data_IF_664657374807
#
_entry.id   IF_664657374807
#
_cell.length_a   1.000
_cell.length_b   1.000
_cell.length_c   1.000
_cell.angle_alpha   90.00
_cell.angle_beta   90.00
_cell.angle_gamma   90.00
#
_symmetry.space_group_name_H-M   'P 1'
#
loop_
_entity.id
_entity.type
_entity.pdbx_description
1 polymer ?
#
# COMPACT_ATOMS: atom_id res chain seq x y z
N UNK A 1 -49.17 -13.02 14.93
CA UNK A 1 -50.72 -12.94 14.02
C UNK A 1 -50.47 -11.64 13.24
N UNK A 2 -50.03 -11.75 12.14
CA UNK A 2 -50.57 -11.72 10.71
C UNK A 2 -51.23 -10.01 10.96
N UNK A 3 -50.85 -9.50 9.59
CA UNK A 3 -51.62 -8.66 8.72
C UNK A 3 -50.53 -8.06 7.67
N UNK A 4 -49.49 -8.54 6.77
CA UNK A 4 -50.25 -8.65 5.50
C UNK A 4 -50.95 -7.44 4.57
N UNK A 5 -50.28 -6.79 4.07
CA UNK A 5 -50.72 -5.62 2.94
C UNK A 5 -50.23 -5.94 1.66
N UNK A 6 -51.69 -6.23 0.92
CA UNK A 6 -51.17 -6.43 -0.29
C UNK A 6 -51.02 -5.14 -1.25
N UNK A 7 -50.28 -5.36 -1.95
CA UNK A 7 -50.14 -4.27 -2.96
C UNK A 7 -50.72 -5.16 -4.32
N UNK A 8 -51.76 -3.75 -4.86
CA UNK A 8 -52.48 -3.83 -5.49
C UNK A 8 -52.00 -2.75 -7.16
N UNK A 9 -51.07 -3.35 -7.89
CA UNK A 9 -50.86 -2.58 -8.99
C UNK A 9 -52.28 -2.94 -9.96
N UNK A 10 -52.71 -1.12 -10.31
CA UNK A 10 -53.28 -0.95 -11.40
C UNK A 10 -53.01 -0.95 -12.68
N UNK A 11 -53.31 -2.09 -13.69
CA UNK A 11 -53.57 -1.98 -15.26
C UNK A 11 -54.20 -0.63 -15.34
N UNK A 12 -53.38 -0.09 -16.42
CA UNK A 12 -54.14 0.82 -17.44
C UNK A 12 -53.37 -0.10 -19.26
N UNK A 13 -55.09 -0.15 -19.79
CA UNK A 13 -55.06 -1.08 -21.28
C UNK A 13 -54.94 0.32 -22.00
N UNK A 14 -54.31 1.13 -22.72
CA UNK A 14 -54.31 1.75 -23.79
C UNK A 14 -53.78 1.01 -25.32
N UNK A 15 -54.64 0.36 -25.87
CA UNK A 15 -54.81 -0.47 -27.21
C UNK A 15 -53.90 0.62 -28.46
N UNK A 16 -53.37 -0.05 -29.34
CA UNK A 16 -52.92 0.24 -30.63
C UNK A 16 -52.88 -0.74 -30.91
N UNK A 17 -53.34 -1.41 -32.22
CA UNK A 17 -53.14 -2.50 -32.91
C UNK A 17 -51.18 -2.76 -33.43
N UNK A 18 -50.55 -4.34 -33.53
CA UNK A 18 -49.07 -4.58 -33.92
C UNK A 18 -49.48 -4.26 -35.38
N UNK A 19 -48.10 -3.34 -35.93
CA UNK A 19 -47.66 -4.00 -37.09
C UNK A 19 -47.35 -5.48 -37.07
N UNK A 20 -47.74 -6.12 -37.99
CA UNK A 20 -46.53 -7.36 -38.14
C UNK A 20 -45.03 -7.50 -38.55
N UNK A 21 -44.31 -7.53 -37.47
CA UNK A 21 -43.51 -7.50 -38.10
C UNK A 21 -42.61 -8.92 -38.32
N UNK A 22 -41.96 -9.07 -39.28
CA UNK A 22 -41.48 -9.90 -39.98
C UNK A 22 -40.73 -10.96 -39.05
N UNK A 23 -41.12 -12.27 -38.69
CA UNK A 23 -40.56 -13.31 -37.80
C UNK A 23 -39.07 -13.25 -38.25
N UNK A 24 -37.92 -12.92 -37.96
CA UNK A 24 -36.49 -13.60 -38.09
C UNK A 24 -36.69 -14.90 -37.94
N UNK A 25 -35.67 -16.12 -39.01
CA UNK A 25 -35.54 -17.28 -38.54
C UNK A 25 -35.01 -17.71 -36.71
N UNK A 26 -36.09 -18.48 -35.99
CA UNK A 26 -35.24 -18.58 -34.92
C UNK A 26 -33.76 -19.35 -35.02
N UNK A 27 -32.70 -18.59 -34.77
CA UNK A 27 -31.90 -19.32 -34.47
C UNK A 27 -31.80 -20.41 -33.65
N UNK A 28 -31.46 -21.39 -34.10
CA UNK A 28 -31.34 -22.33 -32.65
C UNK A 28 -29.70 -21.45 -32.02
N UNK A 29 -30.12 -21.57 -30.47
CA UNK A 29 -29.17 -20.87 -29.36
C UNK A 29 -28.09 -21.69 -29.39
N UNK A 30 -26.86 -21.21 -29.99
CA UNK A 30 -25.58 -21.75 -29.58
C UNK A 30 -25.46 -22.98 -28.02
N UNK A 31 -24.51 -22.75 -27.47
CA UNK A 31 -24.16 -23.35 -26.17
C UNK A 31 -23.59 -22.19 -25.61
N UNK A 32 -24.57 -21.86 -24.05
CA UNK A 32 -24.30 -21.06 -22.80
C UNK A 32 -22.88 -20.91 -23.08
N UNK A 33 -22.68 -19.60 -22.92
CA UNK A 33 -21.31 -19.60 -22.39
C UNK A 33 -21.31 -18.31 -21.19
N UNK A 34 -20.49 -18.60 -20.19
CA UNK A 34 -20.25 -18.35 -19.00
C UNK A 34 -19.27 -17.14 -18.58
N UNK A 35 -19.29 -15.95 -18.25
CA UNK A 35 -18.70 -15.39 -17.72
C UNK A 35 -18.51 -15.39 -15.94
N UNK A 36 -16.94 -15.90 -15.40
CA UNK A 36 -17.01 -16.31 -13.92
C UNK A 36 -15.54 -15.57 -13.66
N UNK A 37 -15.64 -15.27 -12.48
CA UNK A 37 -14.20 -14.70 -11.89
C UNK A 37 -13.74 -15.77 -11.41
N UNK A 38 -12.42 -15.96 -11.78
CA UNK A 38 -11.75 -17.18 -10.89
C UNK A 38 -10.64 -16.78 -10.23
N UNK A 39 -10.15 -15.79 -9.96
CA UNK A 39 -9.22 -15.70 -9.64
C UNK A 39 -8.95 -13.22 -9.26
N UNK A 40 -9.21 -12.50 -7.89
CA UNK A 40 -9.26 -11.42 -8.31
C UNK A 40 -8.59 -11.51 -6.75
N UNK A 41 -7.13 -10.46 -7.30
CA UNK A 41 -6.64 -9.18 -6.11
C UNK A 41 -7.24 -8.05 -6.77
N UNK A 42 -8.29 -7.50 -6.97
CA UNK A 42 -9.27 -6.39 -6.49
C UNK A 42 -9.70 -5.82 -5.24
N UNK A 43 -9.69 -4.99 -4.71
CA UNK A 43 -9.93 -4.66 -3.63
C UNK A 43 -10.56 -3.20 -3.56
N UNK A 44 -11.01 -3.12 -2.63
CA UNK A 44 -11.44 -1.05 -2.18
C UNK A 44 -10.19 -0.63 -1.90
N UNK A 45 -9.86 0.64 -2.73
CA UNK A 45 -9.00 1.46 -2.13
C UNK A 45 -9.04 1.46 -0.80
N UNK A 46 -7.72 2.44 0.08
CA UNK A 46 -7.88 2.92 1.54
C UNK A 46 -7.36 4.30 1.00
N UNK A 47 -8.22 5.37 1.41
CA UNK A 47 -7.96 6.60 1.25
C UNK A 47 -6.81 7.22 2.46
N UNK A 48 -6.39 6.51 3.29
CA UNK A 48 -5.87 7.10 4.47
C UNK A 48 -4.35 6.87 3.68
N UNK A 49 -3.97 6.67 2.98
CA UNK A 49 -2.60 7.27 2.45
C UNK A 49 -2.80 8.73 2.40
N UNK A 50 -3.69 9.51 2.49
CA UNK A 50 -3.83 11.23 2.48
C UNK A 50 -3.55 11.41 3.80
N UNK A 51 -3.24 10.61 4.77
CA UNK A 51 -2.99 11.09 6.27
C UNK A 51 -1.79 10.97 6.59
N UNK A 52 -0.73 10.62 5.82
CA UNK A 52 0.82 10.80 5.51
C UNK A 52 1.38 11.67 5.30
N UNK A 53 2.12 12.18 6.27
CA UNK A 53 2.76 13.76 6.18
C UNK A 53 3.90 13.35 4.56
N UNK A 54 3.18 13.07 3.68
CA UNK A 54 4.90 12.82 2.11
C UNK A 54 4.87 14.11 2.03
N UNK A 55 5.77 14.44 1.05
CA UNK A 55 5.76 15.44 0.20
C UNK A 55 5.03 15.37 -0.75
N UNK A 56 4.78 16.94 -1.53
CA UNK A 56 4.07 17.08 -2.45
C UNK A 56 4.34 16.35 -3.88
N UNK A 57 5.99 15.99 -4.00
CA UNK A 57 6.30 15.10 -5.04
C UNK A 57 7.82 14.42 -4.39
N UNK A 58 7.97 13.57 -5.37
CA UNK A 58 9.77 13.09 -5.15
C UNK A 58 10.90 13.90 -5.88
N UNK A 59 10.29 14.60 -6.19
CA UNK A 59 11.59 16.04 -7.02
C UNK A 59 11.53 17.25 -6.78
N UNK A 60 10.59 17.34 -5.18
CA UNK A 60 11.11 18.87 -4.52
C UNK A 60 12.52 18.65 -5.00
N UNK A 61 13.02 20.44 -4.93
CA UNK A 61 14.76 20.47 -5.08
C UNK A 61 15.57 20.04 -3.73
N UNK A 62 14.91 19.68 -2.55
CA UNK A 62 15.67 19.34 -1.71
C UNK A 62 15.90 17.95 -1.69
N UNK A 63 14.55 17.40 -1.94
CA UNK A 63 14.97 15.78 -2.36
C UNK A 63 15.31 15.53 -3.60
N UNK A 64 15.33 15.83 -4.00
CA UNK A 64 16.10 15.95 -5.67
C UNK A 64 17.65 15.86 -5.56
N UNK A 65 18.06 17.10 -5.15
CA UNK A 65 19.25 17.43 -4.56
C UNK A 65 20.32 16.31 -3.42
N UNK A 66 19.27 15.66 -2.75
CA UNK A 66 19.63 14.88 -1.75
C UNK A 66 20.26 12.86 -2.98
N UNK A 67 18.89 13.29 -3.61
CA UNK A 67 19.27 11.67 -4.68
C UNK A 67 20.06 11.85 -5.17
N UNK A 68 20.43 13.01 -6.26
CA UNK A 68 21.46 13.03 -7.02
C UNK A 68 22.89 13.18 -6.07
N UNK A 69 23.12 13.34 -4.77
CA UNK A 69 24.17 13.39 -3.68
C UNK A 69 24.38 12.29 -3.67
N UNK A 70 23.14 11.21 -3.34
CA UNK A 70 23.81 9.80 -2.31
C UNK A 70 24.17 9.31 -3.92
N UNK A 71 22.80 9.37 -4.92
CA UNK A 71 23.21 8.50 -6.33
C UNK A 71 24.74 8.30 -7.17
N UNK A 72 26.22 9.19 -6.61
CA UNK A 72 26.87 9.65 -7.21
C UNK A 72 27.81 8.46 -6.51
N UNK A 73 27.62 8.40 -4.83
CA UNK A 73 28.18 6.90 -4.31
C UNK A 73 27.89 5.66 -4.16
N UNK A 74 26.30 5.53 -4.56
CA UNK A 74 25.43 4.34 -4.05
C UNK A 74 25.05 4.21 -5.91
N UNK A 75 25.51 2.93 -5.98
CA UNK A 75 24.44 2.23 -7.54
C UNK A 75 23.28 1.49 -6.97
N UNK A 76 22.14 2.04 -7.55
CA UNK A 76 20.59 1.71 -6.94
C UNK A 76 20.62 0.99 -8.36
N UNK A 77 20.92 1.20 -9.30
CA UNK A 77 19.78 0.84 -11.03
C UNK A 77 19.74 -0.11 -11.41
N UNK A 78 20.29 -0.97 -10.53
CA UNK A 78 20.17 -2.94 -11.05
C UNK A 78 19.18 -3.63 -9.84
N UNK A 79 18.70 -2.84 -8.68
CA UNK A 79 18.17 -3.74 -7.83
C UNK A 79 17.06 -4.19 -7.55
N UNK A 80 16.42 -5.19 -7.49
CA UNK A 80 15.37 -5.43 -6.60
C UNK A 80 14.62 -4.19 -5.39
N UNK A 81 13.48 -3.56 -5.32
CA UNK A 81 12.64 -3.13 -4.82
C UNK A 81 13.11 -2.90 -2.90
N UNK A 82 13.54 -4.27 -2.33
CA UNK A 82 13.83 -4.53 -1.31
C UNK A 82 15.10 -4.31 -0.90
N UNK A 83 15.78 -4.65 -2.15
CA UNK A 83 17.48 -4.60 -2.42
C UNK A 83 17.94 -3.07 -1.90
N UNK A 84 17.16 -2.16 -3.12
CA UNK A 84 17.22 -0.79 -2.78
C UNK A 84 16.57 -0.11 -1.55
N UNK A 85 16.07 -0.54 -0.90
CA UNK A 85 15.72 -0.19 0.42
C UNK A 85 16.91 -0.41 1.31
N UNK A 86 17.25 -1.75 1.52
CA UNK A 86 18.67 -2.12 2.21
C UNK A 86 19.65 -1.23 1.31
N UNK A 87 19.97 -1.12 0.72
CA UNK A 87 21.45 -0.40 0.34
C UNK A 87 21.12 1.32 0.41
N UNK A 88 19.80 1.71 1.09
CA UNK A 88 19.95 3.19 0.95
C UNK A 88 19.98 2.94 2.98
N UNK A 89 19.07 2.51 3.44
CA UNK A 89 19.60 2.16 4.92
C UNK A 89 21.13 1.78 5.27
N UNK A 90 21.55 0.97 5.19
CA UNK A 90 23.09 0.37 4.89
C UNK A 90 24.24 1.94 4.48
N UNK A 91 23.88 2.58 3.07
CA UNK A 91 24.14 3.56 2.96
C UNK A 91 24.58 4.88 4.09
N UNK A 92 22.99 5.04 4.96
CA UNK A 92 22.84 6.59 5.05
C UNK A 92 23.56 5.72 6.90
N UNK A 93 23.82 4.62 7.61
CA UNK A 93 24.10 4.26 8.25
C UNK A 93 25.41 4.17 8.84
N UNK A 94 26.13 4.10 7.66
CA UNK A 94 27.86 4.29 7.81
C UNK A 94 28.43 5.66 7.80
N UNK A 95 27.33 6.51 7.31
CA UNK A 95 27.80 7.74 7.41
C UNK A 95 28.18 8.63 8.65
N UNK A 96 27.74 8.54 9.58
CA UNK A 96 28.47 9.15 10.52
C UNK A 96 27.92 8.28 11.86
N UNK A 97 28.56 8.32 13.56
CA UNK A 97 28.14 7.32 14.52
C UNK A 97 27.40 8.23 15.62
N UNK A 98 26.09 7.47 15.96
CA UNK A 98 25.36 8.27 16.78
C UNK A 98 25.79 8.95 17.81
N UNK A 99 25.19 10.43 18.05
CA UNK A 99 25.67 11.21 19.17
C UNK A 99 24.00 11.69 19.63
N UNK A 100 23.98 11.57 20.65
CA UNK A 100 22.29 11.80 21.24
C UNK A 100 22.03 12.60 21.91
N UNK A 101 23.09 13.81 21.84
CA UNK A 101 22.68 14.97 22.53
C UNK A 101 22.78 16.52 21.05
N UNK A 102 23.76 15.73 20.07
CA UNK A 102 23.92 16.67 19.11
C UNK A 102 22.39 17.19 18.20
N UNK A 103 21.67 18.00 17.25
CA UNK A 103 20.50 18.28 16.64
C UNK A 103 20.93 18.97 15.71
N UNK A 104 20.83 19.02 14.57
CA UNK A 104 21.21 20.25 13.10
C UNK A 104 19.96 21.94 13.81
N UNK A 105 20.42 22.78 13.48
CA UNK A 105 19.30 23.67 13.21
C UNK A 105 18.05 23.80 12.86
N UNK A 106 17.12 24.21 13.22
CA UNK A 106 15.79 24.13 13.05
C UNK A 106 15.51 24.12 11.19
N UNK A 107 14.93 23.62 10.44
CA UNK A 107 15.26 23.67 8.88
C UNK A 107 15.75 23.22 8.34
N UNK A 108 17.34 22.02 8.99
CA UNK A 108 18.15 21.77 7.79
C UNK A 108 17.30 20.39 7.08
N UNK A 109 18.02 20.58 5.75
CA UNK A 109 17.54 19.52 4.90
C UNK A 109 18.52 18.16 5.12
N UNK A 110 18.02 17.28 4.95
CA UNK A 110 18.78 15.38 4.91
C UNK A 110 20.05 15.80 3.93
N UNK A 111 20.01 16.62 2.95
CA UNK A 111 21.07 17.06 2.19
C UNK A 111 22.29 17.47 3.10
N UNK A 112 21.80 18.82 3.96
CA UNK A 112 22.52 20.01 4.86
C UNK A 112 23.13 18.98 5.76
N UNK A 113 22.39 17.97 6.61
CA UNK A 113 22.78 17.17 7.61
C UNK A 113 24.15 16.33 6.97
N UNK A 114 23.64 15.58 6.04
CA UNK A 114 25.12 14.74 5.34
C UNK A 114 26.42 15.63 4.72
N UNK A 115 26.13 17.40 4.14
CA UNK A 115 27.59 18.02 4.49
C UNK A 115 27.86 18.00 5.81
N UNK A 116 27.05 18.54 6.85
CA UNK A 116 27.66 18.78 8.25
C UNK A 116 28.46 17.48 8.59
N UNK A 117 28.02 16.56 7.92
CA UNK A 117 28.85 14.91 8.72
C UNK A 117 29.77 14.75 7.75
N UNK A 118 29.90 15.30 6.59
CA UNK A 118 31.13 15.36 6.07
C UNK A 118 32.36 16.25 6.77
N UNK A 119 31.65 17.44 7.63
CA UNK A 119 32.16 18.22 8.31
C UNK A 119 32.75 18.05 9.74
N UNK A 120 32.38 16.50 10.31
CA UNK A 120 32.67 15.67 11.20
C UNK A 120 31.54 16.06 12.32
N UNK A 121 30.22 16.59 11.73
CA UNK A 121 28.97 16.74 12.89
C UNK A 121 28.62 15.32 13.16
N UNK A 122 27.75 15.10 14.06
CA UNK A 122 26.99 13.46 13.88
C UNK A 122 26.15 13.67 15.28
N UNK A 123 24.95 13.20 15.05
CA UNK A 123 23.41 13.04 15.05
C UNK A 123 22.74 12.14 15.50
N UNK A 124 21.50 12.34 16.14
CA UNK A 124 20.62 11.45 16.57
C UNK A 124 20.02 10.39 15.76
N UNK A 125 19.47 8.90 16.39
CA UNK A 125 18.27 8.36 15.77
C UNK A 125 17.29 9.42 14.62
N UNK A 126 17.05 10.08 15.02
CA UNK A 126 16.19 11.20 14.38
C UNK A 126 16.51 11.60 13.33
N UNK A 127 17.71 11.45 12.99
CA UNK A 127 17.99 12.43 11.59
C UNK A 127 18.56 11.17 10.96
N UNK A 128 19.03 10.08 11.35
CA UNK A 128 19.42 8.72 10.74
C UNK A 128 18.01 8.48 9.83
N UNK A 129 16.83 8.53 10.78
CA UNK A 129 15.57 7.97 10.53
C UNK A 129 15.39 9.14 9.87
N UNK A 130 15.07 10.20 9.47
CA UNK A 130 15.00 11.01 8.65
C UNK A 130 15.31 11.90 6.96
N UNK A 131 16.66 11.17 7.28
CA UNK A 131 17.17 11.05 5.98
C UNK A 131 17.32 9.75 5.24
N UNK A 132 17.25 8.58 5.84
CA UNK A 132 16.71 7.67 5.26
C UNK A 132 15.50 7.96 4.25
N UNK A 133 14.17 8.20 5.26
CA UNK A 133 13.09 8.41 4.64
C UNK A 133 13.61 9.31 3.68
N UNK A 134 14.17 10.33 3.44
CA UNK A 134 14.24 11.08 2.40
C UNK A 134 14.75 10.71 1.52
N UNK A 135 15.74 10.01 1.62
CA UNK A 135 16.65 9.56 0.35
C UNK A 135 15.38 8.47 -0.30
N UNK A 136 14.40 7.40 0.16
CA UNK A 136 13.71 6.50 -0.12
C UNK A 136 12.66 7.47 -0.63
N UNK A 137 11.93 8.52 -0.07
CA UNK A 137 10.18 9.26 -0.45
C UNK A 137 11.25 9.42 -2.36
N UNK A 138 12.26 10.56 -2.18
CA UNK A 138 13.20 10.90 -3.53
C UNK A 138 13.08 10.04 -4.59
N UNK A 139 13.48 8.38 -3.97
CA UNK A 139 13.00 7.31 -5.14
C UNK A 139 11.98 6.77 -5.31
N UNK A 140 10.99 7.13 -4.89
CA UNK A 140 9.50 7.21 -5.17
C UNK A 140 9.09 5.83 -4.02
N UNK A 141 9.66 5.37 -3.18
CA UNK A 141 8.97 4.75 -2.21
C UNK A 141 8.53 5.62 -0.76
N UNK A 142 7.14 5.28 -1.01
CA UNK A 142 6.56 5.90 0.59
C UNK A 142 7.57 5.42 1.92
N UNK A 143 7.89 6.42 2.36
CA UNK A 143 8.94 6.18 3.72
C UNK A 143 8.82 7.42 4.72
N UNK A 144 8.39 6.62 6.06
CA UNK A 144 8.45 7.56 7.23
C UNK A 144 9.18 7.38 8.50
N UNK A 145 9.52 8.12 9.18
CA UNK A 145 9.75 7.82 10.59
C UNK A 145 9.14 7.30 11.21
N UNK A 146 9.29 6.94 11.79
CA UNK A 146 8.09 6.02 13.11
C UNK A 146 9.27 6.20 14.48
N UNK A 147 8.61 6.61 15.62
CA UNK A 147 8.91 7.11 16.87
C UNK A 147 7.96 5.62 17.28
N UNK A 148 9.30 5.32 18.55
CA UNK A 148 9.10 4.02 19.67
C UNK A 148 9.24 4.34 20.66
N UNK A 149 8.69 4.02 22.01
CA UNK A 149 9.04 4.56 22.82
C UNK A 149 8.35 3.67 23.95
N UNK A 150 9.27 3.41 24.91
CA UNK A 150 9.24 2.82 26.18
C UNK A 150 7.76 2.85 26.82
N UNK A 151 7.27 2.07 27.98
CA UNK A 151 6.00 2.23 28.54
C UNK A 151 5.89 3.61 29.53
N UNK A 152 6.81 4.13 30.33
CA UNK A 152 7.22 5.24 30.92
C UNK A 152 7.38 6.49 29.97
N UNK A 153 7.07 6.89 28.71
CA UNK A 153 7.47 7.78 27.78
C UNK A 153 6.89 9.35 28.05
N UNK A 154 5.90 8.99 29.06
CA UNK A 154 5.40 10.88 29.72
C UNK A 154 6.41 11.29 30.76
N UNK A 155 7.45 10.15 31.75
CA UNK A 155 8.10 10.90 32.66
C UNK A 155 9.32 9.91 33.30
N UNK A 156 9.19 9.03 32.44
CA UNK A 156 10.42 7.80 32.68
C UNK A 156 11.93 8.86 32.50
N UNK A 157 12.14 9.67 32.33
CA UNK A 157 13.45 10.50 32.12
C UNK A 157 13.93 10.64 30.79
N UNK A 158 15.54 10.71 30.71
CA UNK A 158 16.14 10.30 29.34
C UNK A 158 16.08 9.02 28.64
N UNK A 159 16.34 8.81 27.49
CA UNK A 159 16.04 7.84 26.85
C UNK A 159 14.85 6.81 26.25
N UNK A 160 13.77 7.41 26.48
CA UNK A 160 12.36 6.85 26.35
C UNK A 160 11.46 6.90 25.34
N UNK A 161 12.50 6.95 24.19
CA UNK A 161 12.37 6.70 22.64
C UNK A 161 13.24 6.59 22.54
N UNK A 162 13.59 5.95 20.85
CA UNK A 162 13.85 6.05 20.08
C UNK A 162 13.65 6.19 18.33
N UNK A 163 14.09 6.26 17.49
CA UNK A 163 13.18 6.85 15.99
C UNK A 163 13.87 5.88 14.88
N UNK A 164 13.07 5.28 14.51
CA UNK A 164 13.44 3.82 13.00
C UNK A 164 12.79 4.45 12.06
N UNK A 165 12.41 4.02 10.74
CA UNK A 165 11.67 4.00 9.82
C UNK A 165 11.08 3.08 9.68
N UNK A 166 9.91 3.05 9.06
CA UNK A 166 9.06 1.98 7.89
C UNK A 166 9.26 2.40 6.27
N UNK A 167 9.01 2.08 5.86
CA UNK A 167 9.02 2.23 4.03
C UNK A 167 7.89 0.73 3.88
N UNK A 168 7.40 1.70 2.75
CA UNK A 168 6.20 0.58 1.82
C UNK A 168 6.99 0.31 0.60
N UNK A 169 6.92 -1.44 0.51
CA UNK A 169 7.22 -2.47 -0.38
C UNK A 169 6.16 -2.62 -1.38
N UNK A 170 5.89 -2.01 -2.60
CA UNK A 170 5.16 -2.46 -3.28
C UNK A 170 5.46 -4.20 -3.70
N UNK A 171 6.71 -4.79 -3.89
CA UNK A 171 6.81 -6.00 -4.16
C UNK A 171 6.47 -6.76 -2.81
N UNK A 172 6.24 -6.29 -1.64
CA UNK A 172 6.23 -7.16 -0.60
C UNK A 172 4.51 -7.16 -0.27
N UNK A 173 3.61 -5.88 -0.57
CA UNK A 173 2.72 -5.43 -0.36
C UNK A 173 2.50 -5.35 0.63
N UNK A 174 3.40 -4.66 1.92
CA UNK A 174 3.40 -4.35 2.75
C UNK A 174 4.78 -3.29 3.58
N UNK A 175 4.24 -2.56 4.76
CA UNK A 175 5.34 -1.84 5.25
C UNK A 175 6.44 -2.75 5.88
N UNK A 176 7.81 -2.14 5.56
CA UNK A 176 8.64 -2.63 6.44
C UNK A 176 9.50 -2.20 7.48
N UNK A 177 10.11 -2.49 8.44
CA UNK A 177 10.79 -2.19 9.56
C UNK A 177 12.38 -1.87 9.12
N UNK A 178 12.75 -0.71 9.49
CA UNK A 178 14.28 -0.30 8.94
C UNK A 178 14.84 0.31 10.52
N UNK A 179 15.87 0.43 10.43
CA UNK A 179 16.48 1.51 11.82
C UNK A 179 18.35 1.48 11.01
N UNK A 180 17.99 2.86 10.96
CA UNK A 180 19.25 3.41 9.81
C UNK A 180 20.31 3.62 11.12
N UNK A 181 19.91 3.69 12.41
CA UNK A 181 21.28 3.49 13.64
C UNK A 181 21.74 2.71 13.96
N UNK A 182 21.65 1.65 13.55
CA UNK A 182 22.40 0.06 13.81
C UNK A 182 22.06 -0.49 12.23
N UNK A 183 21.70 0.01 11.52
CA UNK A 183 21.89 -0.81 9.83
C UNK A 183 20.76 -1.96 9.87
N UNK A 184 19.71 -2.03 10.80
CA UNK A 184 19.01 -3.14 11.04
C UNK A 184 17.93 -3.20 10.35
N UNK A 185 17.04 -4.36 9.94
CA UNK A 185 16.01 -4.93 9.57
C UNK A 185 15.74 -6.29 10.29
N UNK A 186 13.64 -6.31 10.26
CA UNK A 186 13.53 -7.56 10.95
C UNK A 186 13.06 -8.33 10.43
N UNK A 187 13.23 -9.72 10.31
CA UNK A 187 12.56 -11.13 9.63
C UNK A 187 11.82 -12.11 10.39
N UNK A 188 10.78 -12.76 9.98
CA UNK A 188 10.67 -14.07 10.88
C UNK A 188 9.93 -14.88 9.39
N UNK A 189 10.50 -16.11 9.74
CA UNK A 189 10.33 -17.23 8.95
C UNK A 189 10.62 -17.10 7.18
N UNK A 190 11.88 -16.14 7.34
CA UNK A 190 12.19 -15.46 6.08
C UNK A 190 11.21 -14.07 5.50
N UNK A 191 9.86 -13.74 6.25
CA UNK A 191 9.02 -12.52 6.04
C UNK A 191 9.89 -11.13 6.88
N UNK A 192 9.77 -10.22 5.59
CA UNK A 192 10.01 -8.46 6.53
C UNK A 192 9.06 -9.08 7.33
N UNK A 193 9.55 -8.19 8.89
CA UNK A 193 8.31 -7.60 9.76
C UNK A 193 8.17 -5.96 9.44
N UNK A 194 7.42 -5.66 10.01
CA UNK A 194 6.97 -3.88 10.54
C UNK A 194 7.05 -4.20 12.46
N UNK A 195 7.13 -2.98 12.54
CA UNK A 195 7.10 -3.17 14.43
C UNK A 195 6.20 -3.57 15.09
N UNK A 196 4.68 -3.46 14.34
CA UNK A 196 3.86 -3.81 14.93
C UNK A 196 3.35 -5.59 14.79
N UNK A 197 4.35 -5.76 13.71
CA UNK A 197 4.38 -7.68 13.87
C UNK A 197 5.22 -8.45 14.72
N UNK A 198 6.22 -7.34 14.88
CA UNK A 198 7.50 -7.74 16.36
C UNK A 198 6.53 -7.26 17.84
N UNK A 199 6.35 -6.18 17.78
CA UNK A 199 5.32 -6.72 18.92
C UNK A 199 4.44 -7.69 19.26
N UNK A 200 3.44 -8.12 17.98
CA UNK A 200 2.58 -8.98 18.26
C UNK A 200 3.40 -10.75 18.75
N UNK A 201 4.39 -10.84 17.75
CA UNK A 201 5.03 -11.90 18.50
C UNK A 201 5.56 -11.69 19.82
N UNK A 202 6.41 -10.71 20.49
CA UNK A 202 6.59 -10.64 21.39
C UNK A 202 5.80 -10.77 22.17
N UNK A 203 4.40 -10.28 21.81
CA UNK A 203 3.27 -10.27 23.24
C UNK A 203 2.74 -12.20 22.81
N UNK A 204 3.18 -12.88 22.02
CA UNK A 204 2.90 -14.56 21.91
C UNK A 204 3.83 -14.94 22.21
N UNK A 205 5.11 -14.29 23.15
CA UNK A 205 6.23 -14.98 23.64
C UNK A 205 7.28 -15.78 23.15
N UNK A 206 7.48 -14.88 21.35
CA UNK A 206 7.37 -15.35 20.49
C UNK A 206 8.48 -14.36 19.79
N UNK A 207 9.22 -13.72 20.47
CA UNK A 207 10.43 -12.15 20.43
C UNK A 207 11.44 -13.18 20.13
N UNK A 208 12.11 -13.77 20.91
CA UNK A 208 12.82 -14.67 20.47
C UNK A 208 13.11 -15.45 19.01
N UNK A 209 12.26 -15.63 18.31
CA UNK A 209 12.41 -16.36 17.03
C UNK A 209 12.66 -15.02 15.70
N UNK A 210 12.75 -13.79 16.35
CA UNK A 210 12.85 -12.89 14.90
C UNK A 210 14.24 -12.80 14.68
N UNK A 211 14.53 -12.42 13.66
CA UNK A 211 16.05 -12.73 13.54
C UNK A 211 15.97 -11.28 12.86
N UNK A 212 17.31 -10.41 13.65
CA UNK A 212 17.46 -9.08 13.25
C UNK A 212 18.80 -9.39 12.75
N UNK A 213 18.79 -8.58 11.25
CA UNK A 213 19.90 -8.72 10.41
C UNK A 213 20.55 -7.42 9.93
N UNK A 214 21.47 -7.00 10.61
CA UNK A 214 22.15 -5.80 10.10
C UNK A 214 22.84 -6.19 8.77
N UNK A 215 23.43 -4.76 8.00
CA UNK A 215 24.23 -4.81 7.13
C UNK A 215 25.70 -5.26 7.05
N UNK A 216 26.55 -5.91 5.69
CA UNK A 216 27.83 -5.99 5.93
C UNK A 216 28.50 -5.27 6.52
N UNK A 217 28.57 -4.28 5.58
CA UNK A 217 29.83 -2.70 6.10
C UNK A 217 29.30 -1.89 7.38
N UNK A 218 27.79 -2.25 7.82
CA UNK A 218 28.05 -1.41 9.05
C UNK A 218 28.88 -2.82 10.01
N UNK A 219 29.02 -3.75 10.36
CA UNK A 219 29.71 -4.92 11.03
C UNK A 219 30.88 -4.87 10.68
N UNK A 220 31.61 -4.68 9.41
CA UNK A 220 32.77 -4.30 9.12
C UNK A 220 33.40 -2.93 9.91
N UNK A 221 32.28 -1.79 9.37
CA UNK A 221 32.92 -0.36 10.44
C UNK A 221 33.05 -0.60 11.87
N UNK A 222 31.79 -0.99 11.92
CA UNK A 222 31.73 -0.86 14.30
C UNK A 222 32.44 -2.47 14.64
N UNK A 223 32.94 -3.20 13.50
CA UNK A 223 34.06 -4.50 14.13
C UNK A 223 32.83 -5.00 15.12
N UNK A 224 31.64 -5.44 14.68
CA UNK A 224 31.00 -6.40 15.50
C UNK A 224 30.69 -7.22 15.07
N UNK A 225 30.67 -8.35 15.77
CA UNK A 225 30.08 -9.89 15.41
C UNK A 225 28.50 -9.94 15.47
N UNK A 226 28.27 -10.95 14.48
CA UNK A 226 26.69 -10.29 13.79
C UNK A 226 25.38 -10.77 15.09
N UNK A 227 26.27 -11.68 16.39
CA UNK A 227 25.38 -12.68 17.17
C UNK A 227 25.40 -12.06 18.47
N UNK A 228 26.55 -11.76 18.77
CA UNK A 228 26.52 -10.55 20.03
C UNK A 228 25.98 -8.76 19.60
N UNK A 229 25.50 -8.42 18.05
CA UNK A 229 24.96 -7.31 18.02
C UNK A 229 23.17 -7.75 18.05
N UNK A 230 22.96 -8.82 17.43
CA UNK A 230 21.34 -8.97 17.72
C UNK A 230 20.97 -9.76 19.05
N UNK A 231 21.81 -9.93 20.16
CA UNK A 231 21.90 -9.48 21.31
C UNK A 231 21.49 -8.50 22.10
N UNK A 232 22.51 -7.74 21.22
CA UNK A 232 22.20 -6.06 22.43
C UNK A 232 21.13 -5.24 21.47
N UNK A 233 21.02 -5.65 20.28
CA UNK A 233 19.64 -5.17 19.27
C UNK A 233 18.66 -5.14 19.99
N UNK A 234 18.55 -7.02 20.33
CA UNK A 234 16.95 -7.26 21.15
C UNK A 234 16.63 -6.64 22.44
N UNK A 235 17.36 -6.87 23.26
CA UNK A 235 17.87 -6.11 24.57
C UNK A 235 17.77 -4.66 24.60
N UNK A 236 17.97 -4.40 23.68
CA UNK A 236 17.79 -2.52 23.03
C UNK A 236 16.01 -2.40 22.62
N UNK A 237 16.14 -2.79 21.59
CA UNK A 237 14.40 -2.55 20.99
C UNK A 237 13.59 -3.45 21.77
N UNK A 238 13.57 -4.50 22.48
CA UNK A 238 12.06 -4.84 23.43
C UNK A 238 12.31 -3.47 24.56
N UNK A 239 12.88 -2.91 24.68
CA UNK A 239 12.15 -1.67 25.86
C UNK A 239 11.39 -0.68 25.32
N UNK A 240 11.01 -0.51 24.22
CA UNK A 240 10.35 -0.07 22.92
C UNK A 240 9.08 -0.28 22.79
N UNK A 241 8.83 -1.44 22.84
CA UNK A 241 7.28 -1.74 22.44
C UNK A 241 5.96 -1.14 23.84
N UNK A 242 6.54 -0.27 24.80
CA UNK A 242 5.40 0.87 24.88
C UNK A 242 4.16 1.41 24.08
N UNK A 243 4.72 2.48 23.32
CA UNK A 243 3.53 3.14 22.16
C UNK A 243 5.10 3.26 21.22
N UNK A 244 3.92 3.13 19.81
CA UNK A 244 4.53 3.93 18.40
C UNK A 244 3.72 4.65 18.16
N UNK A 245 4.27 5.71 17.02
CA UNK A 245 3.84 6.94 16.28
C UNK A 245 4.48 7.32 14.98
N UNK A 246 3.55 7.74 14.33
CA UNK A 246 3.91 8.44 13.17
C UNK A 246 3.14 9.79 13.04
N UNK A 247 4.04 10.46 12.07
CA UNK A 247 3.55 12.07 11.67
C UNK A 247 2.28 11.57 11.27
N UNK A 248 1.36 12.63 11.64
CA UNK A 248 -0.23 12.98 10.70
C UNK A 248 -0.45 13.86 10.50
N UNK A 249 -1.00 13.91 8.95
CA UNK A 249 -1.28 15.07 8.49
C UNK A 249 -3.01 14.69 8.24
N UNK A 250 -4.28 15.66 9.00
CA UNK A 250 -5.30 16.13 7.91
C UNK A 250 -5.66 17.03 7.87
N UNK A 251 -6.60 17.75 6.41
CA UNK A 251 -6.64 19.03 6.25
C UNK A 251 -5.89 20.68 6.82
N UNK A 252 -4.50 19.80 6.45
CA UNK A 252 -3.41 21.42 6.97
C UNK A 252 -2.85 21.22 8.16
N UNK A 253 -3.81 20.47 9.31
CA UNK A 253 -3.68 20.36 10.05
C UNK A 253 -2.09 19.21 10.71
N UNK A 254 -1.44 19.45 11.80
CA UNK A 254 -0.52 17.97 11.88
C UNK A 254 -0.38 17.49 13.12
N UNK A 255 -0.70 16.47 13.70
CA UNK A 255 -0.67 15.88 14.49
C UNK A 255 0.82 14.73 14.68
N UNK A 256 0.26 13.69 15.65
CA UNK A 256 1.43 12.71 15.93
C UNK A 256 0.10 11.58 16.28
N UNK A 257 0.28 10.27 15.21
CA UNK A 257 -0.68 9.66 15.58
C UNK A 257 0.08 8.33 16.36
N UNK A 258 -0.75 8.19 17.51
CA UNK A 258 0.09 7.65 18.50
C UNK A 258 -0.74 5.68 18.70
N UNK A 259 -0.01 5.25 18.87
CA UNK A 259 -0.67 3.13 19.04
C UNK A 259 0.15 2.94 20.66
N UNK A 260 -0.55 2.83 21.43
CA UNK A 260 -0.27 2.09 23.10
C UNK A 260 -0.17 0.85 22.37
N UNK A 261 1.03 0.29 22.86
CA UNK A 261 1.23 -1.45 22.79
C UNK A 261 1.04 -1.82 24.25
N UNK A 262 2.00 -1.84 24.69
CA UNK A 262 2.68 -2.38 26.38
C UNK A 262 2.25 -0.86 27.09
N UNK A 263 2.42 -0.05 26.31
CA UNK A 263 1.84 1.73 27.27
C UNK A 263 0.39 1.58 27.70
N UNK A 264 -0.23 2.54 28.74
CA UNK A 264 -0.79 2.51 28.93
C UNK A 264 -1.67 3.97 29.04
N UNK A 265 -2.83 4.10 29.16
CA UNK A 265 -3.16 5.85 28.95
C UNK A 265 -3.18 6.58 27.56
N UNK A 266 -3.06 7.81 27.88
CA UNK A 266 -2.94 9.08 26.85
C UNK A 266 -2.19 10.15 27.68
N UNK A 267 -1.46 10.87 27.02
CA UNK A 267 -0.81 12.06 28.06
C UNK A 267 -0.05 12.88 27.13
N UNK A 268 -0.39 13.88 27.48
CA UNK A 268 -0.01 15.75 26.65
C UNK A 268 1.90 15.79 27.39
N UNK A 269 2.25 14.66 27.83
CA UNK A 269 3.82 15.38 27.88
C UNK A 269 5.00 14.00 27.35
N UNK A 270 5.74 14.34 27.82
CA UNK A 270 7.14 13.45 27.15
C UNK A 270 8.43 13.67 28.35
N UNK A 271 8.90 12.92 28.15
CA UNK A 271 9.96 12.85 28.96
C UNK A 271 10.07 13.94 30.67
N UNK A 272 8.82 14.04 30.41
CA UNK A 272 8.41 15.43 32.12
C UNK A 272 8.35 16.73 31.14
N UNK A 273 8.45 16.90 29.68
CA UNK A 273 8.17 18.04 29.43
C UNK A 273 6.78 17.89 28.39
N UNK A 274 7.03 19.13 28.06
CA UNK A 274 4.99 19.12 26.89
C UNK A 274 5.54 18.54 25.66
N UNK A 275 4.24 18.19 25.49
CA UNK A 275 4.17 17.62 24.08
C UNK A 275 2.59 17.45 23.67
N UNK A 276 2.88 18.41 22.77
CA UNK A 276 1.58 18.86 21.80
C UNK A 276 1.05 18.31 20.27
N UNK A 277 -0.33 17.90 20.09
CA UNK A 277 -1.13 17.35 19.08
C UNK A 277 -0.62 15.61 18.98
N UNK A 278 -1.07 15.17 20.14
CA UNK A 278 -0.96 13.56 20.36
C UNK A 278 -2.39 13.62 19.64
N UNK A 279 -2.50 12.37 19.08
CA UNK A 279 -3.68 11.96 18.99
C UNK A 279 -3.68 10.44 19.43
N UNK A 280 -4.35 9.76 19.56
CA UNK A 280 -3.99 8.19 20.49
C UNK A 280 -5.25 7.75 19.40
N UNK A 281 -4.86 6.29 18.89
CA UNK A 281 -5.79 5.37 18.70
C UNK A 281 -5.71 3.80 18.52
N UNK A 282 -6.23 3.21 19.09
CA UNK A 282 -6.08 1.84 19.48
C UNK A 282 -6.66 1.03 17.90
N UNK A 283 -6.37 1.02 17.00
CA UNK A 283 -6.73 0.90 16.16
C UNK A 283 -5.58 0.43 14.80
N UNK A 284 -4.62 -0.58 15.12
CA UNK A 284 -3.36 -0.86 14.23
C UNK A 284 -3.58 -0.36 12.94
N UNK A 285 -4.97 -0.74 12.20
CA UNK A 285 -5.18 -0.31 11.09
C UNK A 285 -4.85 0.96 10.38
N UNK A 286 -4.74 2.00 10.94
CA UNK A 286 -4.98 3.08 10.96
C UNK A 286 -3.15 3.65 11.07
N UNK A 287 -2.22 3.03 11.16
CA UNK A 287 -0.97 3.32 10.77
C UNK A 287 -0.69 2.11 9.49
N UNK A 288 -1.81 0.81 9.46
CA UNK A 288 -0.71 -0.26 8.68
C UNK A 288 -1.77 -0.49 7.65
N UNK A 289 -2.21 0.43 6.71
CA UNK A 289 -2.85 0.37 5.53
C UNK A 289 -2.42 0.26 4.50
N UNK A 290 -2.42 -0.40 3.35
CA UNK A 290 -1.68 -0.60 2.10
C UNK A 290 -2.18 0.38 1.41
N UNK A 291 -0.62 0.75 0.76
CA UNK A 291 -0.78 1.81 -0.61
C UNK A 291 -0.42 1.08 -1.78
N UNK A 292 -0.63 2.30 -2.85
CA UNK A 292 -0.39 2.46 -4.44
C UNK A 292 -0.96 0.78 -5.32
N UNK A 293 -2.18 0.43 -4.51
CA UNK A 293 -2.95 -0.03 -4.92
C UNK A 293 -4.23 0.44 -5.80
N UNK A 294 -3.97 -0.53 -7.25
CA UNK A 294 -4.87 0.34 -8.10
C UNK A 294 -6.25 -0.65 -8.28
N UNK A 295 -7.38 -0.03 -8.42
CA UNK A 295 -8.86 -0.86 -8.53
C UNK A 295 -8.97 -0.88 -10.11
N UNK A 296 -9.59 -1.71 -9.91
CA UNK A 296 -10.41 -2.29 -11.41
C UNK A 296 -11.99 -1.91 -11.58
N UNK A 297 -12.65 -1.50 -12.25
CA UNK A 297 -13.97 -1.25 -12.11
C UNK A 297 -14.50 -1.83 -14.03
N UNK A 298 -15.10 -2.66 -13.71
CA UNK A 298 -15.71 -3.37 -15.14
C UNK A 298 -17.14 -2.86 -15.72
N UNK A 299 -16.82 -2.10 -16.75
CA UNK A 299 -18.53 -1.44 -17.17
C UNK A 299 -19.18 -1.84 -18.81
N UNK A 300 -19.70 -2.85 -18.31
CA UNK A 300 -20.06 -3.21 -20.21
C UNK A 300 -20.29 -1.77 -21.33
N UNK A 301 -19.66 -2.19 -22.30
CA UNK A 301 -19.97 -1.32 -23.70
C UNK A 301 -21.49 -1.41 -23.97
N UNK A 302 -22.12 -2.57 -24.18
CA UNK A 302 -23.15 -2.80 -24.46
C UNK A 302 -24.25 -3.46 -23.44
N UNK A 303 -24.54 -2.85 -22.14
CA UNK A 303 -25.18 -2.90 -21.18
C UNK A 303 -27.07 -2.86 -21.93
N UNK A 304 -27.71 -3.93 -21.60
CA UNK A 304 -29.15 -4.08 -22.46
C UNK A 304 -29.67 -4.37 -20.58
N UNK A 305 -30.70 -3.98 -20.62
CA UNK A 305 -31.88 -3.51 -19.63
C UNK A 305 -32.37 -5.27 -19.32
N UNK A 306 -32.32 -6.01 -18.53
CA UNK A 306 -32.82 -7.47 -18.66
C UNK A 306 -34.20 -7.43 -18.90
N UNK A 307 -35.66 -6.39 -18.56
CA UNK A 307 -36.39 -6.64 -19.19
C UNK A 307 -36.64 -6.74 -20.63
N UNK A 308 -35.74 -5.30 -21.30
CA UNK A 308 -36.08 -5.04 -22.79
C UNK A 308 -35.59 -6.40 -23.49
N UNK A 309 -34.51 -7.37 -22.68
CA UNK A 309 -33.86 -8.58 -23.34
C UNK A 309 -35.03 -9.79 -23.44
N UNK A 310 -36.03 -9.77 -22.60
CA UNK A 310 -37.06 -10.57 -22.27
C UNK A 310 -38.37 -10.58 -23.15
N UNK A 311 -38.41 -9.09 -23.41
CA UNK A 311 -39.71 -9.07 -24.08
C UNK A 311 -39.36 -9.22 -25.30
N UNK A 312 -37.90 -8.67 -25.94
CA UNK A 312 -37.50 -8.94 -27.37
C UNK A 312 -37.23 -10.49 -27.85
N UNK A 313 -37.59 -11.20 -26.71
CA UNK A 313 -37.17 -12.86 -27.17
C UNK A 313 -38.61 -13.76 -26.55
N UNK A 314 -39.94 -12.84 -25.87
CA UNK A 314 -40.72 -13.52 -25.61
C UNK A 314 -40.48 -14.50 -24.27
N UNK A 315 -40.06 -14.23 -23.22
CA UNK A 315 -39.77 -14.97 -22.75
C UNK A 315 -40.81 -14.61 -21.42
N UNK A 316 -41.86 -15.71 -21.06
CA UNK A 316 -42.74 -15.73 -20.38
C UNK A 316 -43.20 -16.43 -19.44
N UNK A 317 -41.98 -17.66 -19.47
CA UNK A 317 -41.55 -18.56 -18.26
C UNK A 317 -40.00 -19.11 -18.04
N UNK A 318 -40.04 -19.64 -16.90
CA UNK A 318 -38.63 -20.10 -15.78
C UNK A 318 -37.75 -20.84 -17.44
N UNK A 319 -38.28 -21.93 -18.03
CA UNK A 319 -38.43 -22.67 -18.83
C UNK A 319 -37.58 -22.36 -20.37
N UNK A 320 -38.40 -20.86 -20.94
CA UNK A 320 -38.16 -20.26 -22.30
C UNK A 320 -36.98 -19.34 -21.59
N UNK A 321 -36.95 -18.88 -20.42
CA UNK A 321 -35.52 -17.88 -19.79
C UNK A 321 -34.26 -18.77 -19.93
N UNK A 322 -34.27 -20.09 -19.42
CA UNK A 322 -33.45 -20.65 -19.21
C UNK A 322 -32.84 -21.44 -20.74
N UNK A 323 -33.61 -22.13 -21.73
CA UNK A 323 -33.41 -22.62 -22.59
C UNK A 323 -33.08 -20.99 -24.15
N UNK A 324 -33.19 -19.96 -23.89
CA UNK A 324 -33.12 -18.70 -24.88
C UNK A 324 -32.06 -17.97 -23.97
N UNK A 325 -31.81 -18.60 -23.23
CA UNK A 325 -30.59 -17.60 -21.95
C UNK A 325 -29.23 -17.41 -23.00
N UNK A 326 -28.25 -18.26 -24.27
CA UNK A 326 -27.56 -18.30 -24.81
C UNK A 326 -27.93 -16.97 -25.79
N UNK A 327 -29.04 -16.30 -26.29
CA UNK A 327 -29.27 -15.17 -26.54
C UNK A 327 -28.99 -14.04 -26.46
N UNK A 328 -29.49 -13.83 -25.11
CA UNK A 328 -29.35 -13.14 -24.31
C UNK A 328 -28.04 -13.10 -23.12
N UNK A 329 -27.65 -13.95 -23.27
CA UNK A 329 -26.35 -14.08 -21.86
C UNK A 329 -25.43 -12.90 -22.34
N UNK A 330 -24.87 -12.39 -21.34
CA UNK A 330 -23.68 -11.53 -21.29
C UNK A 330 -22.28 -11.78 -22.36
N UNK A 331 -21.79 -10.72 -23.19
CA UNK A 331 -20.75 -11.10 -23.33
C UNK A 331 -19.10 -10.14 -22.44
N UNK A 332 -18.37 -10.43 -22.36
CA UNK A 332 -17.51 -10.01 -21.81
C UNK A 332 -16.16 -8.89 -22.56
N UNK A 333 -17.23 -7.75 -22.87
CA UNK A 333 -17.10 -6.46 -23.80
C UNK A 333 -17.09 -5.67 -22.59
N UNK A 334 -15.84 -4.99 -22.39
CA UNK A 334 -15.88 -4.16 -21.01
C UNK A 334 -15.22 -2.46 -21.17
N UNK A 335 -15.28 -1.19 -21.28
CA UNK A 335 -14.81 -0.93 -20.48
C UNK A 335 -13.89 -1.20 -19.22
N UNK A 336 -12.58 -0.46 -18.65
CA UNK A 336 -12.44 -0.77 -17.82
C UNK A 336 -12.11 0.94 -17.36
N UNK A 337 -12.51 0.90 -16.07
CA UNK A 337 -12.10 2.24 -15.30
C UNK A 337 -11.43 2.34 -14.02
N UNK A 338 -10.26 2.47 -13.95
CA UNK A 338 -9.00 2.42 -13.00
C UNK A 338 -9.09 3.46 -12.04
N UNK A 339 -8.59 3.23 -10.54
CA UNK A 339 -8.66 4.08 -9.48
C UNK A 339 -7.13 3.30 -8.85
N UNK A 340 -6.72 4.55 -8.45
CA UNK A 340 -5.41 4.25 -7.65
C UNK A 340 -5.30 5.16 -6.00
N UNK A 341 -4.82 4.40 -5.00
CA UNK A 341 -4.11 4.95 -3.97
C UNK A 341 -2.62 5.30 -3.74
N UNK A 342 -2.02 5.36 -5.14
CA UNK A 342 -0.78 5.60 -5.24
C UNK A 342 -0.06 7.28 -4.96
N UNK A 343 0.69 7.50 -3.69
CA UNK A 343 1.06 8.72 -4.12
C UNK A 343 1.82 9.28 -5.31
N UNK A 344 1.78 10.78 -6.09
CA UNK A 344 2.67 10.82 -6.50
C UNK A 344 2.48 10.39 -8.00
N UNK A 345 1.19 9.85 -8.10
CA UNK A 345 0.82 9.19 -9.89
C UNK A 345 1.49 9.86 -11.06
N UNK A 346 1.54 8.90 -11.76
CA UNK A 346 1.90 9.63 -13.41
C UNK A 346 1.38 8.61 -14.16
N UNK A 347 1.32 7.66 -14.19
CA UNK A 347 0.29 6.78 -15.15
C UNK A 347 -0.07 5.35 -14.68
N UNK A 348 -1.08 4.63 -15.22
CA UNK A 348 -1.29 3.63 -15.44
C UNK A 348 -0.27 2.78 -16.32
N UNK A 349 -0.33 1.39 -16.22
CA UNK A 349 -0.18 0.07 -17.40
C UNK A 349 -0.80 -0.78 -16.95
N UNK A 350 -1.02 -1.44 -17.93
CA UNK A 350 -1.91 -2.71 -18.67
C UNK A 350 -1.20 -3.66 -19.25
N UNK A 351 -1.52 -5.11 -18.82
CA UNK A 351 -0.93 -6.37 -19.68
C UNK A 351 -2.06 -7.42 -19.69
N UNK A 352 -2.28 -8.08 -20.40
CA UNK A 352 -3.57 -8.69 -20.72
C UNK A 352 -2.31 -10.36 -21.53
N UNK A 353 -3.11 -11.38 -20.82
CA UNK A 353 -2.51 -12.70 -21.04
C UNK A 353 -1.30 -12.94 -20.95
N UNK A 354 -0.56 -12.03 -19.98
CA UNK A 354 0.90 -11.99 -20.07
C UNK A 354 1.80 -11.90 -21.31
N UNK A 355 1.04 -10.50 -22.17
CA UNK A 355 1.94 -9.96 -22.81
C UNK A 355 3.46 -8.92 -22.62
N UNK A 356 3.10 -7.61 -23.07
CA UNK A 356 4.15 -6.84 -22.73
C UNK A 356 3.32 -5.77 -21.89
N UNK A 357 3.41 -4.93 -20.55
CA UNK A 357 3.38 -4.37 -20.02
C UNK A 357 3.44 -2.50 -21.13
N UNK A 358 1.73 -2.17 -21.12
CA UNK A 358 1.82 -0.94 -21.91
C UNK A 358 0.97 0.52 -21.24
N UNK A 359 2.06 1.29 -21.49
CA UNK A 359 1.45 2.28 -20.55
C UNK A 359 -0.13 2.29 -21.50
N UNK A 360 -0.67 3.13 -20.27
CA UNK A 360 -2.59 3.46 -20.92
C UNK A 360 -2.43 5.06 -20.89
N UNK A 361 -2.80 6.12 -21.58
CA UNK A 361 -2.92 7.53 -21.77
C UNK A 361 -3.85 8.13 -21.21
N UNK A 362 -4.72 7.39 -19.84
CA UNK A 362 -5.80 8.06 -18.94
C UNK A 362 -6.33 6.44 -18.03
N UNK A 363 -7.18 6.66 -17.67
CA UNK A 363 -8.23 5.75 -16.80
C UNK A 363 -8.94 4.86 -16.92
N UNK A 364 -8.77 4.85 -18.59
CA UNK A 364 -10.06 3.79 -19.09
C UNK A 364 -9.29 3.35 -19.74
N UNK A 365 -9.65 1.74 -20.24
CA UNK A 365 -9.10 1.14 -21.33
C UNK A 365 -9.95 0.19 -21.90
N UNK A 366 -10.01 -0.53 -23.23
CA UNK A 366 -10.95 -1.34 -24.03
C UNK A 366 -10.49 -3.09 -23.11
N UNK A 367 -11.44 -3.59 -22.59
CA UNK A 367 -11.39 -5.15 -22.41
C UNK A 367 -11.85 -6.10 -22.70
N UNK A 368 -11.84 -6.11 -23.95
CA UNK A 368 -13.00 -7.29 -25.23
C UNK A 368 -12.12 -8.69 -24.74
N UNK A 369 -12.61 -9.67 -23.97
CA UNK A 369 -12.17 -10.98 -23.54
C UNK A 369 -12.24 -11.28 -24.37
N UNK A 370 -11.31 -12.59 -24.77
CA UNK A 370 -11.62 -13.75 -26.11
C UNK A 370 -12.03 -15.03 -25.19
N UNK A 371 -12.86 -16.19 -25.83
CA UNK A 371 -13.00 -17.01 -25.41
C UNK A 371 -11.92 -18.17 -24.64
N UNK A 372 -12.12 -18.65 -23.44
CA UNK A 372 -11.16 -19.26 -22.60
C UNK A 372 -10.94 -18.54 -21.27
N UNK A 373 -9.50 -18.47 -20.91
CA UNK A 373 -9.56 -18.07 -19.74
C UNK A 373 -8.19 -16.80 -20.11
N UNK A 374 -8.37 -15.46 -19.52
CA UNK A 374 -8.28 -13.97 -19.68
C UNK A 374 -7.33 -13.88 -18.24
N UNK A 375 -6.36 -13.37 -18.47
CA UNK A 375 -5.77 -12.51 -17.56
C UNK A 375 -5.48 -11.16 -17.67
N UNK A 376 -6.34 -10.28 -16.87
CA UNK A 376 -5.75 -8.90 -16.74
C UNK A 376 -4.99 -8.82 -15.76
N UNK A 377 -3.91 -7.86 -16.08
CA UNK A 377 -3.04 -7.46 -15.01
C UNK A 377 -2.86 -5.63 -15.10
N UNK A 378 -3.09 -5.15 -14.38
CA UNK A 378 -3.07 -3.33 -13.83
C UNK A 378 -2.00 -3.37 -12.84
N UNK A 379 -1.49 -2.29 -13.04
CA UNK A 379 -0.54 -1.23 -11.74
C UNK A 379 -0.76 0.25 -12.25
N UNK A 380 -0.20 0.70 -11.27
CA UNK A 380 -0.07 2.43 -11.32
C UNK A 380 1.58 2.72 -11.24
N UNK A 381 1.54 3.61 -11.83
CA UNK A 381 3.33 3.94 -11.62
C UNK A 381 3.37 5.47 -11.08
N UNK A 382 4.68 5.44 -10.43
CA UNK A 382 4.83 6.93 -9.67
C UNK A 382 5.26 8.04 -10.77
N UNK A 383 5.47 9.08 -10.22
CA UNK A 383 6.66 9.91 -11.46
C UNK A 383 8.14 9.78 -10.80
N UNK A 384 8.53 8.86 -9.89
CA UNK A 384 9.73 8.19 -10.05
C UNK A 384 10.23 7.06 -10.44
N UNK A 385 9.13 6.47 -11.19
CA UNK A 385 8.94 5.39 -12.05
C UNK A 385 8.47 4.05 -11.08
N UNK A 386 8.50 4.09 -9.88
CA UNK A 386 8.25 2.89 -8.97
C UNK A 386 6.64 2.41 -9.22
N UNK A 387 7.04 0.91 -9.84
CA UNK A 387 5.54 0.45 -10.34
C UNK A 387 4.89 -0.10 -9.19
N UNK A 388 4.06 0.38 -8.57
CA UNK A 388 2.84 -0.61 -7.30
C UNK A 388 2.42 -2.01 -7.56
N UNK A 389 1.59 -2.52 -6.58
CA UNK A 389 1.40 -4.15 -6.77
C UNK A 389 0.47 -4.61 -7.89
N UNK A 390 0.42 -5.49 -8.50
CA UNK A 390 -0.22 -5.64 -9.57
C UNK A 390 -1.58 -6.24 -9.18
N UNK A 391 -2.87 -5.63 -9.46
CA UNK A 391 -4.24 -5.87 -9.90
C UNK A 391 -4.24 -7.14 -10.74
N UNK A 392 -4.42 -8.00 -10.19
CA UNK A 392 -4.69 -9.16 -11.17
C UNK A 392 -6.37 -9.74 -11.12
N UNK A 393 -6.53 -10.12 -12.18
CA UNK A 393 -8.44 -10.84 -12.19
C UNK A 393 -8.19 -11.46 -13.34
N UNK A 394 -8.26 -13.13 -13.60
CA UNK A 394 -8.44 -13.43 -14.33
C UNK A 394 -10.08 -14.10 -14.27
N UNK A 395 -10.44 -14.33 -15.92
CA UNK A 395 -11.68 -14.39 -16.19
C UNK A 395 -11.95 -15.73 -17.01
N UNK A 396 -12.88 -16.25 -17.05
CA UNK A 396 -12.95 -16.99 -18.18
C UNK A 396 -14.38 -17.30 -18.61
N UNK A 397 -14.25 -16.70 -20.13
CA UNK A 397 -15.43 -16.61 -21.05
C UNK A 397 -15.45 -18.29 -21.65
N UNK A 398 -16.50 -19.54 -21.48
CA UNK A 398 -16.25 -20.54 -21.87
C UNK A 398 -17.38 -21.43 -21.78
N UNK A 399 -18.26 -22.14 -22.90
CA UNK A 399 -19.73 -23.08 -22.48
C UNK A 399 -19.11 -23.40 -20.86
N UNK A 400 -20.34 -23.79 -20.76
CA UNK A 400 -20.78 -24.59 -19.21
C UNK A 400 -20.16 -26.27 -19.60
N UNK A 401 -18.76 -26.86 -18.69
CA UNK A 401 -18.61 -27.47 -18.98
C UNK A 401 -19.61 -28.89 -18.82
#
# INVERSE_FOLDING_TARGET
MRHAASLTVLLALLGTAPAALAEAPAATPGPLKKISILESSNLKLDDRYRTLKLPESPDTPELRQLREYVLKEVDLSKRSEPEVILAALEWVSIQWDHDGMNEPAPGTSSYQILQNVKQGQRYRCVEYGTVVSDLLLSLGYPSRPLGIKTPDAAYGGFGQAHVVSEVWSNALDKWIFIDPQFSMYATHQGRYLNFYEMYQLEREGRFGEIRFVPSPRYLERHKKDPAELDKEYRAFLGRYFGYMNIPYLRDGKKATLMLPLKGKGQFATFQGFQSDGLLFTDDPRELYFPLNHTQVLLTYNDARRPIDLIQEHHVTTEQEFLSKRPLFAARPDYTLTLQHGMPWFDHYELRVDGGEWKRLPGDTAPAKLHEGENTLEVRAVNRAGAAGPVNRMKIRYAADP
#
